data_IF_654123175514
#
_entry.id   IF_654123175514
#
_cell.length_a   1.000
_cell.length_b   1.000
_cell.length_c   1.000
_cell.angle_alpha   90.00
_cell.angle_beta   90.00
_cell.angle_gamma   90.00
#
_symmetry.space_group_name_H-M   'P 1'
#
loop_
_entity.id
_entity.type
_entity.pdbx_description
1 polymer ?
#
# COMPACT_ATOMS: atom_id res chain seq x y z
N UNK A 1 -19.70 -18.36 5.91
CA UNK A 1 -21.25 -18.21 5.99
C UNK A 1 -21.46 -17.09 4.91
N UNK A 2 -22.03 -17.30 3.69
CA UNK A 2 -22.74 -16.28 2.50
C UNK A 2 -23.08 -15.12 3.49
N UNK A 3 -23.10 -13.98 3.09
CA UNK A 3 -24.76 -12.82 3.53
C UNK A 3 -25.84 -13.48 3.30
N UNK A 4 -26.05 -14.40 2.58
CA UNK A 4 -27.93 -14.98 2.58
C UNK A 4 -27.84 -15.97 3.69
N UNK A 5 -27.10 -16.34 4.76
CA UNK A 5 -27.28 -17.52 5.08
C UNK A 5 -27.21 -16.85 6.64
N UNK A 6 -27.27 -15.39 6.51
CA UNK A 6 -27.46 -14.68 8.20
C UNK A 6 -29.25 -14.89 8.31
N UNK A 7 -29.12 -14.66 9.73
CA UNK A 7 -30.83 -14.72 9.81
C UNK A 7 -31.49 -13.31 10.32
N UNK A 8 -32.40 -12.46 9.27
CA UNK A 8 -32.70 -11.83 9.88
C UNK A 8 -32.61 -10.80 11.38
N UNK A 9 -32.89 -11.32 12.24
CA UNK A 9 -32.00 -11.03 13.61
C UNK A 9 -30.79 -11.12 13.77
N UNK A 10 -29.78 -11.53 12.82
CA UNK A 10 -28.30 -11.70 12.89
C UNK A 10 -27.76 -10.51 12.46
N UNK A 11 -28.26 -9.83 10.99
CA UNK A 11 -27.67 -8.31 10.37
C UNK A 11 -27.98 -7.46 11.61
N UNK A 12 -28.95 -7.33 12.27
CA UNK A 12 -29.03 -5.50 13.04
C UNK A 12 -27.81 -5.79 14.28
N UNK A 13 -27.03 -7.03 15.17
CA UNK A 13 -26.22 -7.47 15.74
C UNK A 13 -24.65 -6.97 15.00
N UNK A 14 -24.61 -7.49 13.80
CA UNK A 14 -23.37 -7.01 13.36
C UNK A 14 -23.04 -5.74 12.29
N UNK A 15 -24.32 -4.99 12.16
CA UNK A 15 -24.47 -3.52 12.07
C UNK A 15 -23.77 -2.87 12.97
N UNK A 16 -24.95 -3.25 14.57
CA UNK A 16 -24.60 -2.72 15.55
C UNK A 16 -23.26 -3.01 16.20
N UNK A 17 -22.31 -4.09 16.05
CA UNK A 17 -21.23 -3.95 15.88
C UNK A 17 -20.40 -2.91 15.52
N UNK A 18 -20.41 -2.91 13.87
CA UNK A 18 -19.83 -2.07 13.25
C UNK A 18 -19.98 -0.77 13.66
N UNK A 19 -21.13 -0.10 13.65
CA UNK A 19 -21.88 1.16 14.22
C UNK A 19 -20.98 1.37 15.52
N UNK A 20 -20.64 0.35 16.45
CA UNK A 20 -19.50 0.93 17.82
C UNK A 20 -18.28 1.15 17.65
N UNK A 21 -17.71 0.77 16.57
CA UNK A 21 -16.58 1.09 16.11
C UNK A 21 -16.56 2.43 15.18
N UNK A 22 -17.98 3.19 15.11
CA UNK A 22 -17.59 4.89 14.42
C UNK A 22 -17.77 5.39 15.71
N UNK A 23 -16.87 6.45 16.22
CA UNK A 23 -17.27 7.17 17.28
C UNK A 23 -18.01 8.42 16.91
N UNK A 24 -19.30 8.32 16.22
CA UNK A 24 -20.20 9.43 16.27
C UNK A 24 -21.74 8.89 15.88
N UNK A 25 -22.45 9.54 16.80
CA UNK A 25 -23.51 9.11 17.12
C UNK A 25 -24.56 9.08 15.85
N UNK A 26 -24.85 8.61 14.94
CA UNK A 26 -25.74 7.93 13.70
C UNK A 26 -25.87 7.01 13.98
N UNK A 27 -26.78 6.02 14.06
CA UNK A 27 -27.12 4.45 12.95
C UNK A 27 -27.04 4.39 11.81
N UNK A 28 -26.65 3.86 11.10
CA UNK A 28 -26.99 3.56 9.98
C UNK A 28 -27.51 2.31 9.48
N UNK A 29 -28.65 2.65 8.59
CA UNK A 29 -29.98 1.80 8.21
C UNK A 29 -28.99 0.77 6.76
N UNK A 30 -30.15 -0.40 6.98
CA UNK A 30 -29.70 -1.15 5.85
C UNK A 30 -30.97 -1.14 4.77
N UNK A 31 -31.20 -1.61 3.54
CA UNK A 31 -31.95 -2.20 2.30
C UNK A 31 -31.47 -2.53 1.54
N UNK A 32 -32.21 -3.72 1.14
CA UNK A 32 -32.22 -4.79 0.36
C UNK A 32 -32.74 -4.62 -1.25
N UNK A 33 -32.32 -4.34 -2.32
CA UNK A 33 -33.20 -4.36 -3.64
C UNK A 33 -32.84 -5.78 -4.17
N UNK A 34 -33.65 -6.18 -4.48
CA UNK A 34 -33.90 -7.70 -5.42
C UNK A 34 -34.61 -6.86 -6.56
N UNK A 35 -33.96 -6.74 -7.56
CA UNK A 35 -34.87 -6.13 -8.85
C UNK A 35 -34.38 -7.05 -10.18
N UNK A 36 -34.83 -8.25 -10.46
CA UNK A 36 -34.81 -8.85 -11.79
C UNK A 36 -35.76 -7.59 -12.33
N UNK A 37 -35.24 -7.32 -13.68
CA UNK A 37 -36.06 -6.83 -14.87
C UNK A 37 -36.37 -7.67 -16.42
N UNK A 38 -37.86 -7.61 -16.55
CA UNK A 38 -38.53 -7.65 -17.04
C UNK A 38 -39.01 -6.25 -18.09
N UNK A 39 -38.67 -5.96 -19.60
CA UNK A 39 -39.20 -4.84 -20.01
C UNK A 39 -40.76 -4.73 -20.66
N UNK A 40 -41.75 -4.22 -20.34
CA UNK A 40 -42.95 -3.81 -21.65
C UNK A 40 -43.26 -2.19 -21.76
N UNK A 41 -43.04 -2.12 -22.92
CA UNK A 41 -43.48 -1.16 -23.78
C UNK A 41 -44.48 -0.66 -23.82
N UNK A 42 -45.12 0.70 -23.26
CA UNK A 42 -46.52 1.42 -24.75
C UNK A 42 -46.04 2.63 -24.49
N UNK A 43 -46.57 3.49 -25.47
CA UNK A 43 -46.51 5.23 -25.64
C UNK A 43 -47.78 6.01 -25.35
N UNK A 44 -47.93 7.10 -24.85
CA UNK A 44 -49.04 8.48 -25.77
C UNK A 44 -49.14 9.43 -24.95
N UNK A 45 -48.84 10.57 -25.28
CA UNK A 45 -49.40 11.92 -25.36
C UNK A 45 -50.80 12.77 -24.11
N UNK A 46 -50.36 14.06 -24.04
CA UNK A 46 -50.97 14.76 -24.17
C UNK A 46 -52.01 15.62 -22.89
N UNK A 47 -51.76 16.79 -22.04
CA UNK A 47 -52.75 17.81 -22.21
C UNK A 47 -53.64 18.20 -20.45
N UNK A 48 -53.02 19.03 -20.07
CA UNK A 48 -53.38 20.28 -18.92
C UNK A 48 -54.39 19.97 -18.04
N UNK A 49 -53.96 20.43 -16.84
CA UNK A 49 -54.89 21.32 -15.49
C UNK A 49 -56.03 20.19 -15.10
N UNK A 50 -56.01 19.99 -14.18
CA UNK A 50 -57.03 20.04 -12.60
C UNK A 50 -56.51 19.33 -11.38
N UNK A 51 -56.77 20.52 -10.18
CA UNK A 51 -56.14 19.72 -9.01
C UNK A 51 -57.10 18.78 -8.53
N UNK A 52 -56.79 17.67 -8.04
CA UNK A 52 -57.42 17.25 -6.53
C UNK A 52 -56.18 15.99 -5.93
N UNK A 53 -56.33 16.48 -4.50
CA UNK A 53 -56.45 15.98 -3.12
C UNK A 53 -55.72 14.29 -3.71
N UNK A 54 -54.71 13.72 -3.63
CA UNK A 54 -54.46 12.99 -3.54
C UNK A 54 -53.08 12.83 -2.82
N UNK A 55 -52.53 12.54 -1.64
CA UNK A 55 -51.06 12.32 -0.73
C UNK A 55 -49.99 10.76 -1.81
N UNK A 56 -49.73 11.13 -2.93
CA UNK A 56 -48.61 10.66 -3.72
C UNK A 56 -47.12 10.96 -3.51
N UNK A 57 -46.47 10.97 -1.78
CA UNK A 57 -45.24 10.97 -1.72
C UNK A 57 -44.54 9.89 -2.34
N UNK A 58 -44.14 10.49 -3.81
CA UNK A 58 -42.48 9.68 -4.26
C UNK A 58 -41.56 10.03 -3.25
N UNK A 59 -41.62 8.82 -2.07
CA UNK A 59 -40.53 8.76 -1.52
C UNK A 59 -39.41 8.20 -2.64
N UNK A 60 -38.58 9.59 -2.37
CA UNK A 60 -37.40 8.83 -3.39
C UNK A 60 -36.33 8.32 -2.56
N UNK A 61 -36.68 7.38 -3.08
CA UNK A 61 -35.30 6.40 -1.93
C UNK A 61 -34.39 6.90 -2.74
N UNK A 62 -33.57 7.66 -1.67
CA UNK A 62 -32.34 8.26 -1.86
C UNK A 62 -31.20 7.09 -1.31
N UNK A 63 -30.78 5.84 -2.53
CA UNK A 63 -29.56 5.42 -1.85
C UNK A 63 -28.78 5.23 -1.64
N UNK A 64 -28.39 5.45 0.36
CA UNK A 64 -27.62 5.75 0.89
C UNK A 64 -26.40 5.37 0.31
N UNK A 65 -25.75 5.07 -0.90
CA UNK A 65 -24.62 4.36 -0.93
C UNK A 65 -23.01 4.63 0.18
N UNK A 66 -22.82 3.55 0.45
CA UNK A 66 -21.36 3.59 1.65
C UNK A 66 -20.67 4.14 0.30
N UNK A 67 -19.61 4.97 0.64
CA UNK A 67 -18.32 5.41 0.03
C UNK A 67 -17.55 5.42 0.86
N UNK A 68 -16.44 4.54 0.52
CA UNK A 68 -15.37 3.94 1.54
C UNK A 68 -14.19 5.08 0.16
N UNK A 69 -13.80 6.18 0.79
CA UNK A 69 -12.58 6.41 0.31
C UNK A 69 -11.05 6.22 0.73
N UNK A 70 -10.65 5.72 0.00
CA UNK A 70 -9.41 4.40 -0.25
C UNK A 70 -8.42 6.09 -0.25
N UNK A 71 -8.40 6.65 -0.93
CA UNK A 71 -7.50 7.89 -0.99
C UNK A 71 -7.28 7.99 0.47
N UNK A 72 -8.46 8.61 1.30
CA UNK A 72 -8.45 9.09 2.69
C UNK A 72 -7.70 7.77 3.52
N UNK A 73 -8.48 6.47 3.26
CA UNK A 73 -7.38 5.50 4.63
C UNK A 73 -6.00 5.77 4.21
N UNK A 74 -5.43 5.89 2.64
CA UNK A 74 -4.35 6.15 2.45
C UNK A 74 -3.64 6.89 3.27
N UNK A 75 -4.14 8.09 3.04
CA UNK A 75 -3.26 9.62 3.71
C UNK A 75 -3.71 8.81 4.68
N UNK A 76 -4.28 8.65 5.74
CA UNK A 76 -4.32 8.26 7.17
C UNK A 76 -3.04 6.94 7.63
N UNK A 77 -3.27 6.21 6.94
CA UNK A 77 -1.78 5.23 6.95
C UNK A 77 -0.95 5.99 6.91
N UNK A 78 -0.62 6.64 6.16
CA UNK A 78 1.15 7.72 5.38
C UNK A 78 0.95 8.76 6.92
N UNK A 79 -0.24 9.34 7.38
CA UNK A 79 0.18 10.20 8.73
C UNK A 79 0.57 9.19 9.74
N UNK A 80 -0.12 7.95 9.94
CA UNK A 80 0.27 7.11 11.00
C UNK A 80 1.34 6.58 10.92
N UNK A 81 2.52 6.35 9.88
CA UNK A 81 3.85 6.18 9.59
C UNK A 81 4.91 7.23 9.81
N UNK A 82 4.21 8.18 9.36
CA UNK A 82 5.29 9.80 10.49
C UNK A 82 5.07 9.75 11.66
N UNK A 83 3.95 9.44 11.83
CA UNK A 83 3.99 9.38 14.02
C UNK A 83 4.30 8.13 14.02
N UNK A 84 5.27 7.22 13.73
CA UNK A 84 5.88 6.31 13.99
C UNK A 84 5.07 5.18 14.63
N UNK A 85 3.21 5.06 13.96
CA UNK A 85 2.56 4.40 14.37
C UNK A 85 2.80 3.35 13.65
N UNK A 86 3.43 2.59 13.34
CA UNK A 86 3.29 1.24 11.75
C UNK A 86 2.83 0.30 12.30
N UNK A 87 1.77 0.11 13.17
CA UNK A 87 1.25 -0.97 13.25
C UNK A 87 0.16 -1.04 13.43
N UNK A 88 -0.36 0.76 13.32
CA UNK A 88 -2.25 1.29 13.71
C UNK A 88 -2.22 1.28 11.55
N UNK A 89 -1.00 2.20 11.18
CA UNK A 89 -0.79 1.90 9.95
C UNK A 89 -0.69 1.25 8.94
N UNK A 90 -0.28 0.44 9.13
CA UNK A 90 -0.75 -1.06 8.78
C UNK A 90 -2.22 -1.90 8.71
N UNK A 91 -3.00 -1.62 9.35
CA UNK A 91 -4.27 -1.69 9.49
C UNK A 91 -5.22 -1.34 8.70
N UNK A 92 -4.90 -0.11 8.69
CA UNK A 92 -5.28 1.39 7.56
C UNK A 92 -4.93 1.03 6.20
N UNK A 93 -3.64 0.41 5.81
CA UNK A 93 -3.32 -0.26 4.22
C UNK A 93 -4.24 -1.83 4.20
N UNK A 94 -4.07 -2.29 5.19
CA UNK A 94 -4.46 -3.89 4.89
C UNK A 94 -6.36 -3.73 4.79
N UNK A 95 -6.64 -2.53 5.13
CA UNK A 95 -8.52 -2.32 5.00
C UNK A 95 -8.45 -1.66 3.79
N UNK A 96 -7.78 -0.50 2.90
CA UNK A 96 -7.74 -0.04 1.85
C UNK A 96 -7.70 -1.58 1.24
N UNK A 97 -7.03 -2.43 0.84
CA UNK A 97 -6.12 -2.95 0.15
C UNK A 97 -7.53 -4.19 0.30
N UNK A 98 -8.44 -4.53 1.17
CA UNK A 98 -9.75 -5.31 1.26
C UNK A 98 -10.51 -4.95 0.68
N UNK A 99 -10.84 -3.33 1.02
CA UNK A 99 -11.96 -2.27 -0.14
C UNK A 99 -11.35 -2.97 -1.76
N UNK A 100 -10.12 -2.82 -2.16
CA UNK A 100 -10.14 -2.44 -3.35
C UNK A 100 -9.93 -4.18 -4.29
N UNK A 101 -9.67 -5.08 -3.31
CA UNK A 101 -9.67 -6.46 -3.16
C UNK A 101 -11.67 -6.84 -3.46
N UNK A 102 -12.20 -6.50 -3.05
CA UNK A 102 -13.92 -6.35 -3.10
C UNK A 102 -14.54 -5.99 -4.27
N UNK A 103 -14.08 -4.74 -4.83
CA UNK A 103 -14.17 -4.20 -6.09
C UNK A 103 -13.57 -5.04 -7.27
N UNK A 104 -12.60 -5.70 -7.19
CA UNK A 104 -11.76 -6.03 -8.21
C UNK A 104 -12.16 -6.69 -9.52
N UNK A 105 -13.57 -7.46 -9.70
CA UNK A 105 -14.27 -8.23 -9.78
C UNK A 105 -15.23 -6.61 -11.03
N UNK A 106 -15.90 -5.82 -10.58
CA UNK A 106 -16.55 -4.62 -11.32
C UNK A 106 -15.64 -3.47 -11.62
N UNK A 107 -14.39 -3.74 -11.48
CA UNK A 107 -13.50 -2.44 -11.73
C UNK A 107 -13.79 -1.94 -13.77
N UNK A 108 -14.27 -3.13 -14.26
CA UNK A 108 -14.21 -2.52 -15.59
C UNK A 108 -15.93 -2.02 -15.89
N UNK A 109 -16.87 -2.31 -15.02
CA UNK A 109 -18.12 -1.71 -14.95
C UNK A 109 -17.98 -0.34 -14.15
N UNK A 110 -17.34 -0.02 -13.65
CA UNK A 110 -17.46 1.38 -12.52
C UNK A 110 -16.75 2.48 -12.94
N UNK A 111 -16.51 2.12 -14.40
CA UNK A 111 -15.60 3.27 -15.35
C UNK A 111 -14.56 3.83 -15.03
N UNK A 112 -13.55 3.11 -13.63
CA UNK A 112 -12.50 3.55 -13.23
C UNK A 112 -11.58 2.86 -14.24
N UNK A 113 -10.26 3.23 -14.91
CA UNK A 113 -9.45 2.60 -15.64
C UNK A 113 -8.72 1.36 -14.83
N UNK A 114 -8.55 0.50 -15.82
CA UNK A 114 -7.79 -0.93 -14.72
C UNK A 114 -6.81 -0.79 -14.20
N UNK A 115 -5.74 0.48 -15.09
CA UNK A 115 -4.52 1.20 -14.26
C UNK A 115 -4.75 1.64 -13.88
N UNK A 116 -5.50 2.68 -12.92
CA UNK A 116 -5.86 3.48 -11.67
C UNK A 116 -5.93 2.31 -10.51
N UNK A 117 -6.92 1.44 -11.01
CA UNK A 117 -7.38 0.30 -9.96
C UNK A 117 -5.65 -0.34 -9.64
N UNK A 118 -4.83 -0.71 -10.62
CA UNK A 118 -3.76 -1.44 -9.98
C UNK A 118 -2.54 -0.23 -8.94
N UNK A 119 -2.58 0.50 -9.79
CA UNK A 119 -1.87 1.96 -9.39
C UNK A 119 -2.27 1.88 -7.81
N UNK A 120 -3.47 1.64 -7.89
CA UNK A 120 -3.83 1.97 -6.05
C UNK A 120 -3.63 0.39 -5.28
N UNK A 121 -3.56 -0.54 -5.91
CA UNK A 121 -3.45 -1.67 -5.19
C UNK A 121 -1.69 -2.09 -5.01
N UNK A 122 -1.24 -1.91 -6.05
CA UNK A 122 0.19 -1.61 -5.75
C UNK A 122 0.54 -0.55 -4.84
N UNK A 123 0.18 0.17 -4.92
CA UNK A 123 0.58 1.61 -3.58
C UNK A 123 -0.01 1.10 -2.24
N UNK A 124 -1.33 0.82 -2.04
CA UNK A 124 -1.60 0.19 -0.44
C UNK A 124 -0.74 -0.88 -0.14
N UNK A 125 -0.41 -2.34 -1.38
CA UNK A 125 0.89 -3.18 -1.14
C UNK A 125 2.33 -2.59 -0.30
N UNK A 126 2.72 -1.59 -1.15
CA UNK A 126 3.71 -1.02 -0.92
C UNK A 126 3.88 -0.51 0.41
N UNK A 127 2.64 0.22 1.20
CA UNK A 127 2.80 1.12 2.01
C UNK A 127 2.38 -0.11 3.31
N UNK A 128 1.66 -0.83 3.03
CA UNK A 128 1.52 -2.04 4.26
C UNK A 128 2.77 -3.06 4.26
N UNK A 129 3.51 -3.61 3.45
CA UNK A 129 4.68 -4.21 3.33
C UNK A 129 5.86 -2.89 3.98
N UNK A 130 6.10 -1.52 3.33
CA UNK A 130 6.72 -0.77 4.75
C UNK A 130 6.23 -0.66 5.80
N UNK A 131 5.08 -0.66 6.18
CA UNK A 131 4.75 -0.76 7.69
C UNK A 131 5.29 -1.84 8.33
N UNK A 132 5.11 -2.85 7.71
CA UNK A 132 5.24 -4.44 8.58
C UNK A 132 6.77 -4.55 8.67
N UNK A 133 7.54 -4.13 7.64
CA UNK A 133 9.47 -4.03 7.76
C UNK A 133 9.18 -3.80 8.30
N UNK A 134 9.20 -2.08 9.13
CA UNK A 134 9.63 -1.37 10.27
C UNK A 134 8.99 -1.87 11.36
N UNK A 135 8.41 -2.02 11.87
CA UNK A 135 7.60 -3.00 13.31
C UNK A 135 8.39 -4.14 13.57
N UNK A 136 9.35 -4.57 12.73
CA UNK A 136 10.72 -5.32 12.54
C UNK A 136 10.30 -7.12 13.34
N UNK A 137 8.78 -7.04 13.33
CA UNK A 137 8.21 -8.47 13.02
C UNK A 137 8.51 -9.59 11.81
N UNK A 138 8.66 -8.77 10.90
CA UNK A 138 8.62 -9.94 9.57
C UNK A 138 9.59 -9.27 8.48
N UNK A 139 10.53 -9.11 8.39
CA UNK A 139 11.61 -8.80 7.24
C UNK A 139 11.65 -9.77 6.01
N UNK A 140 11.33 -10.61 6.45
CA UNK A 140 11.78 -12.24 5.63
C UNK A 140 10.67 -12.78 5.25
N UNK A 141 9.33 -12.67 5.52
CA UNK A 141 8.05 -13.01 5.03
C UNK A 141 6.94 -12.17 5.01
N UNK A 142 6.85 -11.04 3.77
CA UNK A 142 6.25 -9.40 3.86
C UNK A 142 5.53 -10.63 2.59
N UNK A 143 4.00 -10.66 2.55
CA UNK A 143 2.57 -11.36 2.32
C UNK A 143 2.53 -10.43 1.55
N UNK A 144 2.45 -8.62 1.79
CA UNK A 144 2.30 -7.72 0.80
C UNK A 144 3.08 -7.41 -0.46
N UNK A 145 4.80 -7.61 -0.18
CA UNK A 145 5.54 -7.56 -0.96
C UNK A 145 5.74 -8.89 -2.16
N UNK A 146 5.18 -10.08 -1.23
CA UNK A 146 5.65 -11.01 -1.57
C UNK A 146 4.43 -10.85 -3.09
N UNK A 147 3.11 -10.95 -2.44
CA UNK A 147 1.73 -10.13 -3.50
C UNK A 147 2.11 -9.13 -4.44
N UNK A 148 2.63 -8.16 -4.27
CA UNK A 148 3.29 -7.03 -5.23
C UNK A 148 4.17 -7.60 -6.55
N UNK A 149 5.39 -8.37 -5.69
CA UNK A 149 6.15 -8.84 -6.46
C UNK A 149 6.00 -9.95 -7.79
N UNK A 150 4.38 -10.51 -7.31
CA UNK A 150 4.22 -11.84 -7.87
C UNK A 150 3.01 -11.36 -9.15
N UNK A 151 2.77 -10.51 -8.89
CA UNK A 151 1.12 -10.40 -10.02
C UNK A 151 1.91 -9.56 -11.25
N UNK A 152 2.28 -10.08 -12.18
CA UNK A 152 2.65 -9.21 -14.15
C UNK A 152 1.48 -7.95 -13.68
N UNK A 153 0.53 -7.78 -13.06
CA UNK A 153 -0.23 -6.65 -13.34
C UNK A 153 0.60 -5.54 -13.05
N UNK A 154 1.05 -5.67 -11.77
CA UNK A 154 2.08 -4.83 -10.92
C UNK A 154 3.44 -4.12 -11.08
N UNK A 155 4.21 -5.39 -11.78
CA UNK A 155 5.30 -5.11 -12.00
C UNK A 155 5.56 -3.69 -12.57
N UNK A 156 4.91 -2.98 -13.62
CA UNK A 156 5.38 -1.77 -14.33
C UNK A 156 5.65 -0.61 -13.02
N UNK A 157 5.00 -1.08 -12.09
CA UNK A 157 4.63 0.08 -10.37
C UNK A 157 5.98 -0.54 -9.78
N UNK A 158 6.42 -1.55 -9.75
CA UNK A 158 7.61 -2.29 -9.03
C UNK A 158 8.92 -1.83 -9.94
N UNK A 159 9.05 -1.23 -11.02
CA UNK A 159 9.73 -1.07 -12.36
C UNK A 159 10.21 0.29 -12.31
N UNK A 160 8.98 1.29 -12.11
CA UNK A 160 8.91 2.71 -11.93
C UNK A 160 10.55 3.51 -11.26
N UNK A 161 10.90 3.88 -11.38
CA UNK A 161 12.18 4.55 -10.60
C UNK A 161 11.39 5.65 -9.52
N UNK A 162 12.21 5.42 -8.50
CA UNK A 162 11.56 6.26 -7.19
C UNK A 162 10.24 6.45 -7.13
N UNK A 163 9.27 4.86 -7.40
CA UNK A 163 8.00 5.07 -7.11
C UNK A 163 7.70 4.56 -5.69
N UNK A 164 6.73 4.08 -4.90
CA UNK A 164 6.87 3.96 -3.78
C UNK A 164 6.73 2.22 -3.52
N UNK A 165 6.36 1.87 -4.91
CA UNK A 165 6.09 0.07 -5.02
C UNK A 165 7.64 -0.13 -4.91
N UNK A 166 8.48 0.46 -5.96
CA UNK A 166 9.66 0.44 -5.85
C UNK A 166 10.58 0.51 -4.66
N UNK A 167 10.38 1.50 -4.02
CA UNK A 167 11.02 1.80 -2.57
C UNK A 167 10.66 0.64 -1.54
N UNK A 168 9.41 0.20 -1.36
CA UNK A 168 9.16 -1.04 -0.45
C UNK A 168 10.15 -2.32 -1.38
N UNK A 169 9.60 -2.34 -2.43
CA UNK A 169 10.30 -3.60 -2.83
C UNK A 169 11.62 -3.33 -2.99
N UNK A 170 12.66 -2.33 -3.15
CA UNK A 170 14.01 -2.50 -2.97
C UNK A 170 14.62 -2.48 -1.42
N UNK A 171 13.66 -1.81 -0.69
CA UNK A 171 13.57 -1.86 1.26
C UNK A 171 13.98 -3.32 1.73
N UNK A 172 12.52 -3.78 0.72
CA UNK A 172 12.57 -5.88 1.52
C UNK A 172 13.82 -6.53 0.78
N UNK A 173 14.41 -6.06 -0.56
CA UNK A 173 15.29 -7.10 -1.00
C UNK A 173 16.77 -6.20 -0.10
N UNK A 174 16.96 -4.73 0.35
CA UNK A 174 18.24 -4.66 0.98
C UNK A 174 18.25 -5.60 2.67
N UNK A 175 16.87 -5.47 3.23
CA UNK A 175 16.56 -5.92 4.15
C UNK A 175 16.70 -8.01 4.44
N UNK A 176 16.53 -8.26 3.05
CA UNK A 176 16.63 -9.51 3.06
C UNK A 176 18.45 -10.13 2.56
N UNK A 177 18.94 -9.20 2.35
CA UNK A 177 20.34 -9.64 2.13
C UNK A 177 21.11 -9.39 3.15
N UNK A 178 20.58 -8.28 4.09
CA UNK A 178 21.07 -7.91 5.61
C UNK A 178 22.07 -8.71 6.48
N UNK A 179 23.42 -9.06 6.72
CA UNK A 179 23.73 -10.07 7.74
C UNK A 179 22.99 -10.29 9.17
N UNK A 180 21.76 -9.45 9.09
CA UNK A 180 20.85 -9.74 10.05
C UNK A 180 19.57 -8.97 9.96
N UNK A 181 18.20 -9.48 10.59
CA UNK A 181 17.52 -8.46 11.35
C UNK A 181 17.40 -7.18 11.50
N UNK A 182 17.22 -6.22 10.61
CA UNK A 182 17.29 -4.63 10.66
C UNK A 182 16.06 -4.22 11.86
N UNK A 183 16.14 -3.58 12.48
CA UNK A 183 15.29 -3.16 13.80
C UNK A 183 15.41 -1.46 13.88
N UNK A 184 14.58 -0.96 14.19
CA UNK A 184 14.19 0.65 13.97
C UNK A 184 15.30 0.83 15.37
N UNK A 185 14.44 0.41 16.38
CA UNK A 185 15.31 0.26 18.16
C UNK A 185 17.06 0.23 18.02
N UNK A 186 17.35 -0.57 17.27
CA UNK A 186 18.97 -1.14 17.70
C UNK A 186 19.25 -0.40 16.26
N UNK A 187 19.05 -0.17 15.47
CA UNK A 187 19.89 0.24 13.84
C UNK A 187 19.34 1.42 13.89
N UNK A 188 19.41 2.52 14.54
CA UNK A 188 19.56 4.11 14.68
C UNK A 188 20.60 4.58 13.86
N UNK A 189 20.62 5.09 13.20
CA UNK A 189 21.71 6.01 12.20
C UNK A 189 23.01 6.39 13.67
N UNK A 190 22.69 7.29 14.45
CA UNK A 190 23.68 7.37 15.74
C UNK A 190 23.98 6.30 16.14
N UNK A 191 23.87 5.30 16.35
CA UNK A 191 24.19 4.05 16.77
C UNK A 191 24.99 3.02 16.58
N UNK A 192 24.56 3.03 14.47
CA UNK A 192 25.71 2.84 13.87
C UNK A 192 26.42 3.06 13.21
N UNK A 193 26.75 4.51 13.42
CA UNK A 193 27.48 5.65 12.81
C UNK A 193 28.73 5.40 14.11
N UNK A 194 28.77 5.74 15.74
CA UNK A 194 28.95 5.32 16.51
C UNK A 194 30.11 4.14 16.48
N UNK A 195 28.96 2.86 16.22
CA UNK A 195 29.96 1.80 16.23
C UNK A 195 31.20 1.75 14.65
N UNK A 196 30.75 2.24 13.72
CA UNK A 196 31.52 2.68 12.54
C UNK A 196 32.56 3.76 12.73
N UNK A 197 32.58 4.15 13.68
CA UNK A 197 33.48 5.27 14.36
C UNK A 197 34.78 4.51 15.47
N UNK A 198 33.85 3.31 16.26
CA UNK A 198 35.23 2.80 17.26
C UNK A 198 35.73 1.57 16.33
N UNK A 199 34.98 0.81 14.89
CA UNK A 199 35.23 -0.17 14.07
C UNK A 199 34.95 0.41 12.60
N UNK A 200 35.91 1.34 11.68
CA UNK A 200 35.87 1.63 10.75
C UNK A 200 35.46 0.15 9.41
N UNK A 201 35.64 -0.93 10.32
CA UNK A 201 35.79 -2.01 9.14
C UNK A 201 34.43 -3.05 9.99
N UNK A 202 33.69 -2.56 10.04
CA UNK A 202 32.44 -3.35 10.83
C UNK A 202 31.58 -3.46 9.50
N UNK A 203 31.89 -4.26 8.84
CA UNK A 203 30.57 -4.52 7.64
C UNK A 203 28.90 -4.86 7.94
N UNK A 204 29.09 -5.69 9.02
CA UNK A 204 27.53 -5.40 9.57
C UNK A 204 27.04 -4.33 9.80
N UNK A 205 26.96 -3.15 10.93
CA UNK A 205 26.82 -1.86 10.81
C UNK A 205 27.04 -1.56 10.02
N UNK A 206 27.77 -1.36 8.76
CA UNK A 206 27.51 -0.70 7.74
C UNK A 206 26.59 -1.41 6.52
N UNK A 207 26.30 -2.72 6.36
CA UNK A 207 25.06 -2.75 6.05
C UNK A 207 23.90 -2.05 6.21
N UNK A 208 23.70 -2.23 8.05
CA UNK A 208 22.52 -1.90 8.49
C UNK A 208 22.34 -0.36 7.94
N UNK A 209 23.50 0.46 8.61
CA UNK A 209 23.37 1.92 8.02
C UNK A 209 22.97 2.22 6.84
N UNK A 210 23.46 1.74 5.25
CA UNK A 210 22.85 1.46 3.88
C UNK A 210 20.97 1.60 4.15
N UNK A 211 20.37 0.32 4.60
CA UNK A 211 19.38 0.06 5.35
C UNK A 211 18.80 1.38 5.52
N UNK A 212 19.59 1.52 7.09
CA UNK A 212 18.55 2.85 7.55
C UNK A 212 18.46 4.76 6.89
N UNK A 213 19.56 4.63 6.08
CA UNK A 213 19.75 5.71 5.36
C UNK A 213 19.36 6.09 4.12
N UNK A 214 18.52 4.40 3.62
CA UNK A 214 17.53 4.63 2.39
C UNK A 214 16.30 4.51 2.58
N UNK A 215 15.92 4.01 4.07
CA UNK A 215 14.81 4.25 4.52
C UNK A 215 14.90 6.09 5.06
N UNK A 216 15.53 7.03 5.69
CA UNK A 216 15.70 8.07 5.97
C UNK A 216 15.41 8.94 4.39
N UNK A 217 15.47 8.51 3.33
CA UNK A 217 15.15 9.12 1.99
C UNK A 217 17.12 9.43 1.68
N UNK A 218 18.07 9.67 2.82
CA UNK A 218 19.47 9.60 2.36
C UNK A 218 20.46 8.83 0.88
N UNK A 219 19.42 9.09 0.03
CA UNK A 219 20.24 8.05 -1.52
C UNK A 219 21.51 8.26 -1.58
N UNK A 220 22.33 9.24 -1.28
CA UNK A 220 23.64 9.71 -1.53
C UNK A 220 25.07 9.23 -0.17
N UNK A 221 24.37 9.08 0.62
CA UNK A 221 24.89 8.24 1.87
C UNK A 221 24.56 7.00 1.56
N UNK A 222 23.78 6.24 1.63
CA UNK A 222 23.26 5.07 1.59
C UNK A 222 23.83 4.58 0.15
N UNK A 223 23.84 5.10 -0.89
CA UNK A 223 24.88 4.68 -1.83
C UNK A 223 26.34 4.70 -1.71
N UNK A 224 27.13 5.46 -1.45
CA UNK A 224 28.37 5.80 -0.39
C UNK A 224 28.93 4.60 0.19
N UNK A 225 27.97 4.38 1.41
CA UNK A 225 28.29 3.33 2.05
C UNK A 225 27.94 1.93 1.11
N UNK A 226 27.20 1.85 0.34
CA UNK A 226 26.98 0.19 -0.31
C UNK A 226 28.53 0.04 -1.25
N UNK A 227 28.83 1.18 -1.78
CA UNK A 227 29.85 1.63 -2.68
C UNK A 227 31.55 0.96 -1.51
N UNK A 228 31.51 1.45 -0.75
CA UNK A 228 32.53 1.02 0.15
C UNK A 228 32.35 -0.45 0.58
N UNK A 229 31.51 -1.07 1.04
CA UNK A 229 30.85 -2.35 1.15
C UNK A 229 31.79 -3.57 -0.24
N UNK A 230 30.74 -2.70 -1.26
CA UNK A 230 31.61 -3.47 -2.45
C UNK A 230 33.38 -3.64 -2.90
N UNK A 231 33.83 -1.93 -2.13
CA UNK A 231 35.27 -2.58 -2.89
C UNK A 231 36.23 -3.01 -1.91
N UNK A 232 35.24 -3.32 -0.34
CA UNK A 232 35.95 -3.76 0.97
C UNK A 232 35.41 -5.82 0.08
N UNK A 233 34.94 -6.21 -0.67
CA UNK A 233 34.58 -7.36 -0.94
C UNK A 233 33.55 -8.11 -0.62
N UNK A 234 32.62 -7.23 -0.02
CA UNK A 234 31.19 -7.62 1.48
C UNK A 234 30.23 -7.85 -0.28
N UNK A 235 29.68 -8.96 -0.18
CA UNK A 235 28.31 -9.64 -0.62
C UNK A 235 27.38 -8.95 -0.77
N UNK A 236 26.74 -8.56 0.73
CA UNK A 236 25.90 -7.45 0.58
C UNK A 236 25.65 -6.00 -0.32
N UNK A 237 27.15 -5.16 -0.76
CA UNK A 237 27.35 -3.90 -0.70
C UNK A 237 27.29 -4.27 -2.74
N UNK A 238 27.22 -5.31 -3.39
CA UNK A 238 26.80 -5.58 -4.39
C UNK A 238 25.38 -5.88 -4.55
N UNK A 239 24.56 -6.18 -3.79
CA UNK A 239 22.80 -6.52 -3.45
C UNK A 239 22.70 -4.97 -3.13
N UNK A 240 23.08 -4.34 -2.72
CA UNK A 240 22.83 -3.04 -2.35
C UNK A 240 22.82 -1.64 -3.60
N UNK A 241 23.81 -2.02 -4.14
CA UNK A 241 24.12 -1.38 -5.25
C UNK A 241 23.10 -1.53 -6.33
N UNK A 242 22.99 -3.12 -6.58
CA UNK A 242 22.52 -3.09 -7.33
C UNK A 242 20.78 -2.95 -7.68
N UNK A 243 20.31 -3.10 -6.24
CA UNK A 243 19.36 -2.55 -5.86
C UNK A 243 18.73 -1.02 -5.95
N UNK A 244 19.59 -0.41 -5.25
CA UNK A 244 19.72 1.09 -5.38
C UNK A 244 19.86 1.52 -6.55
N UNK A 245 20.69 1.44 -7.27
CA UNK A 245 20.57 2.06 -8.90
C UNK A 245 19.53 1.85 -9.33
N UNK A 246 18.68 0.30 -9.39
CA UNK A 246 17.39 0.12 -10.10
C UNK A 246 15.84 1.19 -9.95
N UNK A 247 16.36 1.50 -8.26
CA UNK A 247 15.53 2.47 -7.58
C UNK A 247 15.45 3.72 -8.53
N UNK A 248 16.89 4.49 -8.43
CA UNK A 248 16.73 5.26 -8.56
C UNK A 248 16.70 5.81 -10.16
N UNK A 249 17.01 4.47 -11.37
CA UNK A 249 16.77 4.85 -12.43
C UNK A 249 18.15 4.76 -13.30
N UNK A 250 18.36 4.41 -14.68
CA UNK A 250 19.67 4.95 -15.30
C UNK A 250 19.92 5.97 -15.44
N UNK A 251 19.20 7.09 -15.35
CA UNK A 251 19.49 8.36 -15.56
C UNK A 251 19.89 9.14 -14.60
N UNK A 252 19.75 8.29 -13.52
CA UNK A 252 20.33 9.35 -12.23
C UNK A 252 21.70 9.82 -12.31
N UNK A 253 21.58 11.07 -11.64
CA UNK A 253 22.88 11.62 -11.56
C UNK A 253 24.32 10.32 -11.05
N UNK A 254 23.57 10.15 -9.65
CA UNK A 254 24.58 9.26 -8.93
C UNK A 254 24.39 8.00 -9.39
N UNK A 255 23.96 7.08 -10.33
CA UNK A 255 24.24 5.93 -10.88
C UNK A 255 24.81 6.19 -12.27
N UNK A 256 24.90 7.42 -12.93
CA UNK A 256 25.88 7.36 -13.94
C UNK A 256 27.41 7.68 -13.04
N UNK A 257 27.10 8.64 -11.99
CA UNK A 257 28.95 8.76 -11.50
C UNK A 257 29.60 7.60 -11.11
N UNK A 258 28.73 6.14 -10.60
CA UNK A 258 29.31 5.08 -10.38
C UNK A 258 29.71 4.52 -10.97
N UNK A 259 29.50 5.25 -12.40
CA UNK A 259 30.41 4.22 -13.49
C UNK A 259 31.00 3.05 -13.81
N UNK A 260 29.86 2.21 -14.13
CA UNK A 260 29.89 0.74 -14.22
C UNK A 260 28.88 0.09 -14.55
N UNK A 261 28.02 -0.23 -16.48
CA UNK A 261 27.14 -0.86 -16.40
C UNK A 261 27.39 -2.21 -15.84
N UNK A 262 28.13 -2.80 -15.60
CA UNK A 262 28.65 -4.03 -15.26
C UNK A 262 27.92 -4.68 -13.67
N UNK A 263 27.96 -3.46 -12.71
CA UNK A 263 27.04 -3.60 -11.53
C UNK A 263 25.55 -3.41 -11.24
N UNK A 264 24.60 -3.14 -12.56
CA UNK A 264 23.56 -2.96 -12.69
C UNK A 264 23.23 -4.26 -13.64
N UNK A 265 24.04 -4.86 -14.09
CA UNK A 265 23.30 -6.08 -15.01
C UNK A 265 23.65 -7.22 -14.63
N UNK A 266 24.72 -7.91 -13.86
CA UNK A 266 25.32 -9.01 -13.61
C UNK A 266 23.50 -10.08 -12.72
N UNK A 267 23.60 -10.71 -13.37
CA UNK A 267 22.30 -11.74 -13.03
C UNK A 267 21.87 -12.48 -11.46
#
# INVERSE_FOLDING_TARGET
MSLGEMSMSEVPRVCSRLASFQSSAKPARVVVTSARCTPASTVAAAASTAVSSGEVSLQQETEQCLSVDVAKMVEMGKKLMSEHQCFYAEKFFAKALRTLDAVAADVNRIAASREDYNGSVALCLAWAGLALMVQGEQTVENVYLARLGRQATLQPYCDEPLSDANRAMTTWRLMQGAPRPWSETRDSEAKLRATLLSNAQDTSARSLLVITLFLKGDLERAMTEALKLHVSGDAFGRVALKHLSRFLGKDHILVQRLGSPDLTESI
#
